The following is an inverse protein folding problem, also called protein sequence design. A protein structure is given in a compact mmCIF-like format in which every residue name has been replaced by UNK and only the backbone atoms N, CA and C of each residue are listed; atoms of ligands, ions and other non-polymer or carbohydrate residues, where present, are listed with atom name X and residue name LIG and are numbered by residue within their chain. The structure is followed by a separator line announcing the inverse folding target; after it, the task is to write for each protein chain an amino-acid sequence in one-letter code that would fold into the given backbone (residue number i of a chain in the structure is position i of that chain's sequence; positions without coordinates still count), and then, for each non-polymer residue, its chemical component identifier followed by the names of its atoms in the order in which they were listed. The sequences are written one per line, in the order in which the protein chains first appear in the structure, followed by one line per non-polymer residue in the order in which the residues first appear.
data_IF_173146102701
#
_entry.id   IF_173146102701
#
_cell.length_a   1.000
_cell.length_b   1.000
_cell.length_c   1.000
_cell.angle_alpha   90.00
_cell.angle_beta   90.00
_cell.angle_gamma   90.00
#
_symmetry.space_group_name_H-M   'P 1'
#
loop_
_entity.id
_entity.type
_entity.pdbx_description
1 polymer ?
#
# COMPACT_ATOMS: atom_id res chain seq x y z
N UNK A 1 -1.78 -4.56 14.31
CA UNK A 1 -2.64 -4.03 13.53
C UNK A 1 -3.37 -4.90 12.83
N UNK A 2 -4.13 -3.98 12.48
CA UNK A 2 -5.79 -4.81 12.08
C UNK A 2 -5.48 -5.37 10.60
N UNK A 3 -6.47 -6.55 9.35
CA UNK A 3 -6.05 -6.71 8.46
C UNK A 3 -6.42 -5.34 7.68
N UNK A 4 -7.40 -4.55 8.21
CA UNK A 4 -7.67 -3.54 7.47
C UNK A 4 -6.43 -2.58 7.04
N UNK A 5 -5.60 -2.79 8.19
CA UNK A 5 -4.46 -1.64 8.39
C UNK A 5 -3.16 -2.06 7.17
N UNK A 6 -3.07 -3.05 7.35
CA UNK A 6 -2.20 -4.03 6.38
C UNK A 6 -2.75 -3.57 4.74
N UNK A 7 -3.94 -4.23 4.26
CA UNK A 7 -4.43 -3.59 3.10
C UNK A 7 -3.73 -2.34 3.12
N UNK A 8 -4.72 -1.21 4.21
CA UNK A 8 -4.34 0.59 3.66
C UNK A 8 -2.39 0.52 3.29
N UNK A 9 -1.88 0.05 3.85
CA UNK A 9 -0.24 0.27 4.15
C UNK A 9 0.26 -0.21 3.07
N UNK A 10 0.21 -1.87 2.27
CA UNK A 10 0.23 -2.30 1.10
C UNK A 10 -0.07 -1.56 0.02
N UNK A 11 -1.30 -0.53 -0.03
CA UNK A 11 -1.93 -0.23 -0.75
C UNK A 11 -0.81 1.60 -0.88
N UNK A 12 -0.10 2.00 -0.02
CA UNK A 12 0.26 2.98 0.31
C UNK A 12 1.88 2.88 -0.48
N UNK A 13 2.34 1.85 0.17
CA UNK A 13 3.60 1.03 -0.60
C UNK A 13 3.65 1.12 -2.32
N UNK A 14 2.01 0.59 -2.70
CA UNK A 14 1.60 0.36 -4.15
C UNK A 14 2.06 1.61 -5.24
N UNK A 15 1.18 2.97 -4.12
CA UNK A 15 1.75 4.20 -4.61
C UNK A 15 3.01 4.56 -4.27
N UNK A 16 3.89 4.24 -3.79
CA UNK A 16 5.50 4.67 -3.59
C UNK A 16 6.22 3.64 -4.77
N UNK A 17 5.80 3.12 -5.07
CA UNK A 17 6.61 1.62 -5.67
C UNK A 17 7.35 0.71 -5.05
N UNK A 18 6.96 1.18 -2.98
CA UNK A 18 7.94 0.10 -2.07
C UNK A 18 7.34 -0.81 -2.44
N UNK A 19 7.99 -1.93 -3.29
CA UNK A 19 7.53 -3.48 -2.66
C UNK A 19 8.21 -4.08 -2.00
N UNK A 20 9.67 -3.51 -1.72
CA UNK A 20 9.74 -4.48 -0.58
C UNK A 20 9.09 -3.99 0.90
N UNK A 21 8.62 -3.30 1.39
CA UNK A 21 7.76 -2.89 2.31
C UNK A 21 6.56 -3.51 2.36
N UNK A 22 6.08 -3.83 1.14
CA UNK A 22 4.61 -4.64 0.48
C UNK A 22 4.97 -5.93 1.14
N UNK A 23 5.86 -6.14 0.58
CA UNK A 23 6.14 -7.83 0.49
C UNK A 23 6.19 -8.18 2.49
N UNK A 24 6.86 -7.15 2.63
CA UNK A 24 7.30 -7.43 4.10
C UNK A 24 6.11 -7.49 5.09
N UNK A 25 4.99 -6.39 4.65
CA UNK A 25 3.47 -6.80 5.43
C UNK A 25 2.67 -7.57 5.10
N UNK A 26 2.55 -7.97 3.68
CA UNK A 26 1.94 -9.13 3.51
C UNK A 26 2.64 -10.39 4.11
N UNK A 27 3.58 -10.56 4.39
CA UNK A 27 4.30 -11.79 4.95
C UNK A 27 3.56 -11.74 6.23
N UNK A 28 4.36 -10.56 6.88
CA UNK A 28 4.36 -10.76 8.35
C UNK A 28 2.98 -10.63 8.77
N UNK A 29 1.83 -10.09 8.11
CA UNK A 29 0.49 -9.97 8.57
C UNK A 29 -0.35 -11.14 7.98
N UNK A 30 0.43 -11.81 7.07
CA UNK A 30 -0.91 -13.15 6.32
C UNK A 30 -1.90 -12.74 5.83
N UNK A 31 -1.68 -11.88 4.66
CA UNK A 31 -2.44 -10.97 4.02
C UNK A 31 -2.45 -12.01 2.39
N UNK A 32 -4.21 -12.58 2.05
CA UNK A 32 -4.21 -13.08 1.04
C UNK A 32 -3.47 -12.63 -0.48
N UNK A 33 -2.75 -13.52 -0.78
CA UNK A 33 -2.08 -13.27 -2.11
C UNK A 33 -2.91 -12.26 -2.97
N UNK A 34 -4.39 -12.70 -3.49
CA UNK A 34 -5.50 -11.71 -3.42
C UNK A 34 -5.30 -10.28 -3.35
N UNK A 35 -5.42 -9.84 -2.10
CA UNK A 35 -5.57 -8.89 -0.95
C UNK A 35 -4.25 -8.34 -1.31
N UNK A 36 -3.39 -8.73 -1.33
CA UNK A 36 -2.00 -8.04 -1.45
C UNK A 36 -1.69 -7.55 -2.93
N UNK A 37 -2.44 -8.08 -3.95
CA UNK A 37 -2.29 -8.10 -5.06
C UNK A 37 -3.01 -6.99 -5.76
N UNK A 38 -4.57 -6.77 -5.04
CA UNK A 38 -5.07 -5.78 -5.31
C UNK A 38 -4.65 -4.41 -4.50
N UNK A 39 -4.48 -4.29 -3.72
CA UNK A 39 -3.82 -3.64 -3.16
C UNK A 39 -3.05 -2.54 -3.34
N UNK A 40 -1.72 -3.31 -3.81
CA UNK A 40 -0.86 -3.00 -4.44
C UNK A 40 -0.74 -2.52 -5.84
N UNK A 41 -1.69 -3.33 -6.60
CA UNK A 41 -1.96 -2.12 -8.39
C UNK A 41 -2.93 -1.24 -7.95
N UNK A 42 -4.18 -1.11 -6.78
CA UNK A 42 -4.50 -0.07 -7.40
C UNK A 42 -4.01 1.13 -6.47
N UNK A 43 -2.98 1.01 -5.01
CA UNK A 43 -1.88 1.84 -4.84
C UNK A 43 -1.23 2.97 -6.47
N UNK A 44 -0.93 1.80 -7.17
CA UNK A 44 -0.11 2.43 -8.23
C UNK A 44 -1.05 3.21 -9.17
N UNK A 45 -2.35 2.24 -9.22
CA UNK A 45 -3.41 3.12 -10.56
C UNK A 45 -3.91 4.66 -9.52
N UNK A 46 -3.79 4.57 -8.32
CA UNK A 46 -4.02 5.85 -7.84
C UNK A 46 -2.76 6.99 -7.84
N UNK A 47 -1.95 6.92 -8.25
CA UNK A 47 -0.74 7.80 -8.67
C UNK A 47 -0.84 8.06 -9.79
N UNK A 48 -1.20 6.89 -10.77
CA UNK A 48 -1.34 7.47 -12.80
C UNK A 48 -2.44 8.10 -12.70
N UNK A 49 -3.99 7.95 -11.99
CA UNK A 49 -4.68 8.78 -11.85
C UNK A 49 -4.63 10.19 -11.32
N UNK A 50 -3.31 10.48 -10.99
CA UNK A 50 -2.90 11.99 -9.90
C UNK A 50 -3.93 12.05 -8.30
N UNK A 51 -3.84 11.68 -8.46
CA UNK A 51 -4.63 11.01 -6.48
C UNK A 51 -3.40 11.61 -5.73
N UNK A 52 -3.46 12.88 -5.17
CA UNK A 52 -2.59 13.67 -4.30
C UNK A 52 -2.41 12.50 -3.08
N UNK A 53 -1.62 12.03 -2.76
CA UNK A 53 -0.99 11.01 -1.45
C UNK A 53 -1.34 11.99 -0.50
N UNK A 54 -1.54 11.66 0.86
CA UNK A 54 -1.50 12.41 1.93
C UNK A 54 -0.94 11.26 3.47
N UNK A 55 -0.39 10.81 2.89
CA UNK A 55 1.06 9.96 4.01
C UNK A 55 1.69 11.01 4.88
N UNK A 56 2.27 10.46 5.63
CA UNK A 56 3.18 11.73 6.75
C UNK A 56 4.64 12.24 5.18
N UNK A 57 5.16 11.05 4.74
CA UNK A 57 6.01 11.73 3.89
C UNK A 57 6.02 12.50 2.93
N UNK A 58 4.27 12.56 2.36
CA UNK A 58 3.96 13.20 0.84
C UNK A 58 3.69 14.50 1.82
N UNK A 59 3.20 14.33 3.18
CA UNK A 59 2.42 15.62 3.48
C UNK A 59 2.90 15.42 4.58
N UNK A 60 3.94 16.04 5.21
CA UNK A 60 4.25 16.31 6.32
C UNK A 60 3.66 17.73 7.04
N UNK A 61 2.57 17.42 7.59
CA UNK A 61 1.77 18.58 8.03
C UNK A 61 1.58 18.25 9.87
#
# INVERSE_FOLDING_TARGET
MTRKDAIALIKLAGYHGDTKTALRIYTENRVSYTAYSEAYARGAQLKQEGMACTCFECNPR
#
